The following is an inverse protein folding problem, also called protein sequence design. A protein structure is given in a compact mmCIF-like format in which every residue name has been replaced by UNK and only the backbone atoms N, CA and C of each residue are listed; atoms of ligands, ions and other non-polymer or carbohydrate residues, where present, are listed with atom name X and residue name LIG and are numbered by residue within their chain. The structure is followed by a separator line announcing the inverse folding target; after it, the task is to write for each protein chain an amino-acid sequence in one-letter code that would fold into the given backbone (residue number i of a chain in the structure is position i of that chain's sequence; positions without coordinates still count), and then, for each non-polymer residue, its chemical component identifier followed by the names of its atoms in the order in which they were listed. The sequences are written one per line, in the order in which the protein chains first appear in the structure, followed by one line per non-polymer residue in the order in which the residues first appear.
data_IF_080495377126
#
_entry.id   IF_080495377126
#
_cell.length_a   1.000
_cell.length_b   1.000
_cell.length_c   1.000
_cell.angle_alpha   90.00
_cell.angle_beta   90.00
_cell.angle_gamma   90.00
#
_symmetry.space_group_name_H-M   'P 1'
#
loop_
_entity.id
_entity.type
_entity.pdbx_description
1 polymer ?
#
# COMPACT_ATOMS: atom_id res chain seq x y z
N UNK A 1 18.30 15.22 -10.01
CA UNK A 1 17.26 14.59 -11.03
C UNK A 1 17.59 13.44 -11.61
N UNK A 2 16.66 12.76 -11.73
CA UNK A 2 17.10 11.31 -12.29
C UNK A 2 16.54 11.27 -13.65
N UNK A 3 17.04 11.73 -14.67
CA UNK A 3 16.71 11.77 -16.01
C UNK A 3 16.70 10.55 -16.69
N UNK A 4 16.40 9.34 -16.23
CA UNK A 4 16.35 8.19 -16.90
C UNK A 4 15.25 7.87 -17.73
N UNK A 5 15.97 7.04 -18.98
CA UNK A 5 14.68 6.50 -19.86
C UNK A 5 14.08 5.29 -19.31
N UNK A 6 13.01 4.56 -19.45
CA UNK A 6 12.38 3.68 -18.30
C UNK A 6 12.28 2.84 -19.66
N UNK A 7 11.75 2.91 -21.02
CA UNK A 7 11.61 2.29 -22.35
C UNK A 7 11.41 3.21 -23.38
N UNK A 8 11.67 2.43 -24.30
CA UNK A 8 12.09 3.38 -25.33
C UNK A 8 10.65 4.02 -26.23
N UNK A 9 9.16 2.76 -26.06
CA UNK A 9 8.73 3.65 -26.74
C UNK A 9 7.42 3.45 -25.62
N UNK A 10 7.16 1.99 -25.14
CA UNK A 10 6.13 2.13 -24.22
C UNK A 10 6.35 1.59 -22.43
N UNK A 11 6.51 3.39 -21.87
CA UNK A 11 6.94 3.32 -20.38
C UNK A 11 6.23 2.56 -19.41
N UNK A 12 4.97 2.39 -19.79
CA UNK A 12 3.92 1.17 -18.63
C UNK A 12 4.19 -0.20 -18.69
N UNK A 13 5.35 -0.49 -19.75
CA UNK A 13 5.65 -2.02 -19.52
C UNK A 13 6.52 -2.46 -18.28
N UNK A 14 7.59 -1.09 -17.94
CA UNK A 14 8.71 -1.33 -16.61
C UNK A 14 8.26 -0.66 -15.59
N UNK A 15 6.54 -0.12 -15.86
CA UNK A 15 5.97 0.14 -14.46
C UNK A 15 5.89 -1.01 -13.63
N UNK A 16 5.60 -1.28 -12.15
CA UNK A 16 5.19 -2.38 -11.82
C UNK A 16 4.06 -1.78 -9.97
N UNK A 17 3.59 -2.77 -9.89
CA UNK A 17 3.18 -2.11 -8.42
C UNK A 17 4.16 -2.70 -7.66
N UNK A 18 4.68 -1.94 -6.65
CA UNK A 18 5.57 -2.61 -5.05
C UNK A 18 4.86 -2.78 -4.14
N UNK A 19 4.39 -4.01 -4.15
CA UNK A 19 3.14 -4.25 -3.24
C UNK A 19 4.17 -4.42 -1.46
N UNK A 20 5.53 -4.62 -1.49
CA UNK A 20 5.97 -4.63 -0.01
C UNK A 20 6.44 -3.26 0.15
N UNK A 21 6.28 -1.99 -0.66
CA UNK A 21 7.30 -1.03 -0.33
C UNK A 21 5.93 0.02 0.32
N UNK A 22 4.49 -0.37 -1.00
CA UNK A 22 2.82 -0.10 -0.39
C UNK A 22 2.98 -0.39 1.68
N UNK A 23 3.11 -1.90 1.66
CA UNK A 23 2.99 -2.44 3.05
C UNK A 23 3.69 -1.87 4.10
N UNK A 24 4.80 -1.50 3.90
CA UNK A 24 5.58 -0.52 4.46
C UNK A 24 5.40 0.66 4.94
N UNK A 25 5.00 1.20 4.12
CA UNK A 25 4.30 2.90 4.07
C UNK A 25 3.05 2.74 4.78
N UNK A 26 1.99 2.05 4.27
CA UNK A 26 0.90 1.62 4.84
C UNK A 26 1.32 1.37 6.80
N UNK A 27 2.07 0.31 6.91
CA UNK A 27 2.29 0.50 8.29
C UNK A 27 3.35 1.39 9.55
N UNK A 28 4.38 2.54 8.66
CA UNK A 28 4.52 3.30 9.20
C UNK A 28 3.84 4.57 9.13
N UNK A 29 2.99 4.86 8.16
CA UNK A 29 2.46 6.17 8.12
C UNK A 29 0.85 6.01 8.52
N UNK A 30 0.55 6.31 9.89
CA UNK A 30 -0.92 6.45 11.07
C UNK A 30 -1.82 6.65 9.72
N UNK A 31 -3.14 5.86 9.40
CA UNK A 31 -4.45 6.29 9.08
C UNK A 31 -4.21 6.55 7.73
N UNK A 32 -2.84 6.36 6.89
CA UNK A 32 -2.96 7.00 5.29
C UNK A 32 -3.73 5.78 4.63
N UNK A 33 -3.91 4.32 4.84
CA UNK A 33 -4.74 3.71 4.24
C UNK A 33 -6.19 3.96 4.24
N UNK A 34 -6.66 4.24 5.46
CA UNK A 34 -8.10 4.42 5.87
C UNK A 34 -8.58 5.37 5.33
N UNK A 35 -7.40 6.96 4.81
CA UNK A 35 -7.61 8.23 4.23
C UNK A 35 -7.53 7.95 2.92
N UNK A 36 -6.60 7.25 2.25
CA UNK A 36 -6.66 7.00 0.79
C UNK A 36 -8.32 6.25 0.18
N UNK A 37 -8.71 5.21 1.33
CA UNK A 37 -9.85 4.56 0.91
C UNK A 37 -11.41 5.32 0.76
N UNK A 38 -10.53 6.16 1.72
CA UNK A 38 -11.94 7.45 2.23
C UNK A 38 -12.17 8.61 0.73
N UNK A 39 -10.87 8.96 0.17
CA UNK A 39 -10.79 9.74 -0.58
C UNK A 39 -11.19 8.76 -2.54
N UNK A 40 -11.01 7.30 -2.37
CA UNK A 40 -11.26 6.77 -3.39
C UNK A 40 -12.54 6.73 -3.35
N UNK A 41 -13.80 6.38 -2.48
CA UNK A 41 -14.68 6.23 -2.18
C UNK A 41 -15.97 7.78 -2.59
N UNK A 42 -14.81 8.63 -1.67
CA UNK A 42 -15.68 10.25 -2.42
C UNK A 42 -15.71 10.15 -3.79
N UNK A 43 -14.68 9.75 -4.08
CA UNK A 43 -14.18 10.14 -5.61
C UNK A 43 -15.30 9.54 -6.43
N UNK A 44 -15.27 8.52 -6.69
CA UNK A 44 -16.65 7.56 -7.25
C UNK A 44 -18.38 7.90 -6.72
N UNK A 45 -18.33 7.95 -5.67
CA UNK A 45 -19.49 8.73 -5.16
C UNK A 45 -19.97 10.26 -5.57
N UNK A 46 -18.56 10.61 -5.54
CA UNK A 46 -19.45 12.08 -6.26
C UNK A 46 -19.56 12.14 -7.79
N UNK A 47 -19.54 11.35 -8.48
CA UNK A 47 -19.77 10.79 -9.83
C UNK A 47 -20.96 9.94 -9.99
N UNK A 48 -21.68 9.53 -9.29
CA UNK A 48 -22.20 8.09 -9.34
C UNK A 48 -22.15 7.75 -9.79
N UNK A 49 -20.88 6.89 -9.84
CA UNK A 49 -19.66 5.84 -10.26
C UNK A 49 -19.69 4.71 -8.76
N UNK A 50 -19.65 3.43 -9.30
CA UNK A 50 -19.50 2.56 -8.44
C UNK A 50 -18.23 2.12 -8.63
N UNK A 51 -17.35 1.97 -7.59
CA UNK A 51 -16.04 1.78 -7.24
C UNK A 51 -15.68 0.74 -8.58
N UNK A 52 -14.72 0.65 -9.15
CA UNK A 52 -14.06 -0.05 -10.33
C UNK A 52 -13.08 -1.05 -9.81
N UNK A 53 -13.23 -2.03 -9.41
CA UNK A 53 -12.32 -2.60 -8.66
C UNK A 53 -11.57 -3.07 -9.93
N UNK A 54 -10.29 -2.57 -9.49
CA UNK A 54 -9.04 -3.41 -11.17
C UNK A 54 -8.73 -4.23 -11.06
N UNK A 55 -9.24 -5.07 -12.32
CA UNK A 55 -8.43 -6.65 -12.18
C UNK A 55 -7.30 -6.60 -12.25
N UNK A 56 -6.78 -7.11 -11.13
CA UNK A 56 -5.30 -7.57 -11.58
C UNK A 56 -5.67 -8.94 -11.96
N UNK A 57 -5.06 -9.04 -13.60
CA UNK A 57 -5.06 -10.21 -14.25
C UNK A 57 -5.07 -11.11 -13.74
N UNK A 58 -5.37 -11.91 -13.13
CA UNK A 58 -5.56 -13.46 -13.37
C UNK A 58 -6.53 -14.38 -13.09
N UNK A 59 -7.59 -14.93 -14.02
CA UNK A 59 -9.12 -15.63 -13.79
C UNK A 59 -10.25 -15.14 -13.50
N UNK A 60 -11.31 -15.03 -13.72
CA UNK A 60 -12.74 -14.68 -13.63
C UNK A 60 -13.79 -15.72 -12.68
N UNK A 61 -13.42 -16.02 -11.32
CA UNK A 61 -13.93 -16.56 -10.53
C UNK A 61 -14.93 -15.97 -9.04
N UNK A 62 -14.71 -14.81 -8.65
CA UNK A 62 -14.95 -14.76 -7.32
C UNK A 62 -15.48 -13.23 -7.01
N UNK A 63 -16.39 -12.87 -8.04
CA UNK A 63 -16.72 -11.47 -8.16
C UNK A 63 -17.99 -10.83 -7.52
N UNK A 64 -18.65 -12.15 -7.00
CA UNK A 64 -19.66 -12.01 -6.74
C UNK A 64 -20.24 -12.48 -4.97
N UNK A 65 -18.73 -12.36 -4.21
CA UNK A 65 -18.77 -12.26 -2.34
C UNK A 65 -18.47 -10.86 -1.43
N UNK A 66 -18.20 -9.59 -2.50
CA UNK A 66 -18.19 -8.56 -1.65
C UNK A 66 -16.70 -8.33 -0.93
N UNK A 67 -15.86 -9.44 -1.29
CA UNK A 67 -14.31 -9.54 -0.62
C UNK A 67 -13.43 -8.52 -0.44
N UNK A 68 -13.47 -7.90 0.72
CA UNK A 68 -12.23 -6.70 1.15
C UNK A 68 -11.02 -7.46 -0.06
N UNK A 69 -10.21 -5.90 -0.26
CA UNK A 69 -9.42 -5.97 -1.74
C UNK A 69 -7.89 -6.65 -0.69
N UNK A 70 -7.66 -7.47 0.23
CA UNK A 70 -7.34 -8.30 0.87
C UNK A 70 -6.94 -9.46 0.42
N UNK A 71 -7.67 -10.12 -0.61
CA UNK A 71 -7.84 -11.59 -1.05
C UNK A 71 -6.68 -12.37 -2.01
N UNK A 72 -5.74 -10.69 -2.68
CA UNK A 72 -4.74 -11.27 -2.83
C UNK A 72 -3.92 -12.34 -2.57
N UNK A 73 -3.19 -12.92 -2.58
CA UNK A 73 -2.65 -13.88 -1.43
C UNK A 73 -1.29 -13.18 -1.32
N UNK A 74 -0.91 -12.48 -0.47
CA UNK A 74 -0.11 -11.96 -0.03
C UNK A 74 1.51 -12.86 0.14
N UNK A 75 0.70 -13.69 1.06
CA UNK A 75 1.98 -14.89 0.56
C UNK A 75 3.61 -14.85 -0.73
N UNK A 76 2.11 -14.81 -1.87
CA UNK A 76 3.40 -14.70 -2.97
C UNK A 76 3.92 -13.98 -3.40
N UNK A 77 3.59 -12.70 -3.06
CA UNK A 77 4.28 -10.90 -3.17
C UNK A 77 5.30 -10.71 -1.68
N UNK A 78 5.27 -11.55 -1.03
CA UNK A 78 6.41 -11.00 -0.23
C UNK A 78 7.52 -12.54 -0.46
N UNK A 79 8.47 -12.24 -1.46
CA UNK A 79 9.85 -13.15 -1.51
C UNK A 79 10.92 -12.93 -0.20
N UNK A 80 10.59 -12.22 0.64
CA UNK A 80 11.14 -11.62 1.71
C UNK A 80 10.33 -12.75 2.75
N UNK A 81 9.40 -13.47 2.89
CA UNK A 81 8.92 -13.56 3.98
C UNK A 81 9.44 -14.59 4.96
N UNK A 82 10.77 -15.18 4.55
CA UNK A 82 11.42 -16.60 5.15
C UNK A 82 12.75 -15.43 5.89
N UNK A 83 13.10 -14.25 5.44
CA UNK A 83 14.18 -13.52 5.79
C UNK A 83 14.14 -12.98 7.96
N UNK A 84 15.43 -12.68 8.03
CA UNK A 84 14.98 -12.64 9.54
C UNK A 84 14.06 -11.48 9.62
N UNK A 85 13.14 -11.14 10.59
CA UNK A 85 12.44 -9.71 10.80
C UNK A 85 13.56 -8.75 11.04
N UNK A 86 13.20 -7.47 10.52
CA UNK A 86 14.05 -6.63 10.91
C UNK A 86 13.18 -5.48 12.18
N UNK A 87 13.36 -5.36 12.76
CA UNK A 87 13.23 -4.54 14.11
C UNK A 87 13.43 -3.38 13.69
N UNK A 88 12.24 -2.34 14.02
CA UNK A 88 12.41 -0.81 13.81
C UNK A 88 12.16 0.35 14.71
N UNK A 89 13.09 0.92 15.37
CA UNK A 89 12.57 1.84 16.35
C UNK A 89 12.61 3.24 15.85
N UNK A 90 11.39 3.76 16.02
CA UNK A 90 11.20 5.32 15.94
C UNK A 90 11.38 5.90 17.10
N UNK A 91 12.05 6.99 17.06
CA UNK A 91 11.92 8.05 18.61
C UNK A 91 11.93 9.49 17.61
N UNK A 92 10.65 10.07 17.87
CA UNK A 92 10.54 11.71 17.42
C UNK A 92 11.93 12.16 18.34
N UNK A 93 12.45 12.80 16.87
CA UNK A 93 13.77 13.89 17.68
C UNK A 93 13.33 15.22 18.31
N UNK A 94 12.73 15.41 19.08
CA UNK A 94 12.04 16.62 20.08
C UNK A 94 13.38 17.35 20.47
N UNK A 95 13.67 18.52 19.58
CA UNK A 95 14.23 19.55 20.14
C UNK A 95 13.76 20.23 21.31
N UNK A 96 14.02 19.94 22.13
CA UNK A 96 13.12 20.23 23.37
C UNK A 96 12.52 19.81 24.36
N UNK A 97 12.79 19.03 25.38
CA UNK A 97 11.98 18.50 26.66
C UNK A 97 10.62 18.17 26.35
N UNK A 98 10.17 17.32 26.01
CA UNK A 98 9.12 16.34 26.95
C UNK A 98 9.38 14.80 26.93
N UNK A 99 9.34 14.08 27.67
CA UNK A 99 9.31 12.60 28.32
C UNK A 99 8.33 11.98 28.27
N UNK A 100 7.67 11.87 26.85
CA UNK A 100 6.54 11.11 26.72
C UNK A 100 6.72 9.85 25.74
N UNK A 101 7.21 8.43 26.48
CA UNK A 101 7.32 7.29 25.37
C UNK A 101 6.23 6.71 25.25
N UNK A 102 5.64 7.03 23.73
CA UNK A 102 4.83 6.59 22.91
C UNK A 102 5.28 4.81 22.94
N UNK A 103 4.97 3.98 23.08
CA UNK A 103 5.09 2.71 22.99
C UNK A 103 3.91 2.03 22.09
N UNK A 104 4.11 2.05 20.33
CA UNK A 104 2.91 1.34 19.94
C UNK A 104 3.70 -0.22 19.95
N UNK A 105 2.53 -0.89 20.66
CA UNK A 105 2.74 -2.03 20.44
C UNK A 105 1.38 -2.73 19.30
N UNK A 106 2.14 -3.47 18.52
CA UNK A 106 1.77 -4.32 16.75
C UNK A 106 0.54 -5.18 17.51
#
# INVERSE_FOLDING_TARGET
MCNIKIHETQPLLNLKLDRVMQDIVYKLVPGLQDSEEKRIREFYQSRGLDRVTQPSGEEPALSNLGLPFSSFDHSKAHYYRYDEQLSLCLERLSSGKDKSKSILQS
#
